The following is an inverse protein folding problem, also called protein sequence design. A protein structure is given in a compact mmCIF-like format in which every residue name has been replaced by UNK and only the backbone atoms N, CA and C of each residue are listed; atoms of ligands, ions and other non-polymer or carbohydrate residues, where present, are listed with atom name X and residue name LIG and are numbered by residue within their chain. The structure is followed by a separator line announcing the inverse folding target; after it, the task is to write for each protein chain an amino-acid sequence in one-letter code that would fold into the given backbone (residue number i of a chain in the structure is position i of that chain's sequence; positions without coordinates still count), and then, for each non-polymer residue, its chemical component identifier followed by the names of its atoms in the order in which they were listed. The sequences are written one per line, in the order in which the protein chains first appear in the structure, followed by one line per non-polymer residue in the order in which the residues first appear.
data_IF_588506745797
#
_entry.id   IF_588506745797
#
_cell.length_a   1.000
_cell.length_b   1.000
_cell.length_c   1.000
_cell.angle_alpha   90.00
_cell.angle_beta   90.00
_cell.angle_gamma   90.00
#
_symmetry.space_group_name_H-M   'P 1'
#
loop_
_entity.id
_entity.type
_entity.pdbx_description
1 polymer ?
#
# COMPACT_ATOMS: atom_id res chain seq x y z
N UNK A 1 3.07 32.47 19.82
CA UNK A 1 4.16 33.83 19.74
C UNK A 1 5.25 33.51 19.91
N UNK A 2 5.20 33.62 21.48
CA UNK A 2 6.72 33.81 22.21
C UNK A 2 7.42 32.95 21.85
N UNK A 3 7.31 31.49 21.52
CA UNK A 3 8.07 29.95 21.46
C UNK A 3 8.49 30.08 19.66
N UNK A 4 8.25 31.18 19.30
CA UNK A 4 8.59 31.35 17.18
C UNK A 4 9.81 32.38 17.43
N UNK A 5 9.16 33.36 18.36
CA UNK A 5 10.62 34.54 18.65
C UNK A 5 11.74 34.10 19.02
N UNK A 6 11.47 33.13 20.09
CA UNK A 6 12.11 33.04 20.78
C UNK A 6 13.61 31.96 20.17
N UNK A 7 12.79 31.19 19.21
CA UNK A 7 13.58 30.28 17.73
C UNK A 7 14.17 31.47 17.12
N UNK A 8 13.46 32.44 16.61
CA UNK A 8 14.42 33.58 15.91
C UNK A 8 15.47 33.95 16.53
N UNK A 9 14.79 34.75 17.54
CA UNK A 9 16.26 35.30 18.60
C UNK A 9 17.10 34.21 18.91
N UNK A 10 17.23 33.02 19.04
CA UNK A 10 18.52 32.05 19.57
C UNK A 10 19.02 31.64 17.98
N UNK A 11 18.32 31.72 16.80
CA UNK A 11 18.74 31.48 15.59
C UNK A 11 20.25 32.98 14.79
N UNK A 12 19.11 34.13 15.44
CA UNK A 12 19.99 35.28 14.93
C UNK A 12 21.38 35.52 15.92
N UNK A 13 20.81 34.80 17.37
CA UNK A 13 22.71 34.85 17.74
C UNK A 13 23.75 33.80 17.53
N UNK A 14 23.39 32.51 17.22
CA UNK A 14 24.23 31.71 16.73
C UNK A 14 24.63 32.14 15.48
N UNK A 15 23.79 32.87 14.32
CA UNK A 15 24.18 33.42 13.35
C UNK A 15 25.38 34.46 13.67
N UNK A 16 25.38 35.25 14.67
CA UNK A 16 26.29 36.32 14.77
C UNK A 16 27.75 35.39 15.14
N UNK A 17 27.67 34.80 15.88
CA UNK A 17 28.58 33.83 15.96
C UNK A 17 29.31 32.74 14.96
N UNK A 18 28.54 32.66 13.87
CA UNK A 18 29.22 31.58 13.42
C UNK A 18 28.80 31.83 11.68
N UNK A 19 28.55 33.71 11.46
CA UNK A 19 28.16 33.92 10.02
C UNK A 19 26.95 33.54 9.64
N UNK A 20 26.65 32.12 9.81
CA UNK A 20 25.39 31.55 9.47
C UNK A 20 25.55 30.14 10.41
N UNK A 21 23.52 30.40 10.45
CA UNK A 21 23.42 29.16 11.30
C UNK A 21 21.60 29.10 10.50
N UNK A 22 21.17 27.49 10.79
CA UNK A 22 20.28 26.96 10.42
C UNK A 22 18.79 26.51 11.70
N UNK A 23 17.81 26.86 11.58
CA UNK A 23 17.13 25.68 13.12
C UNK A 23 15.71 25.90 11.84
N UNK A 24 15.08 24.52 12.51
CA UNK A 24 13.81 24.27 12.32
C UNK A 24 12.47 24.63 13.12
N UNK A 25 11.13 24.91 12.65
CA UNK A 25 10.24 25.66 13.42
C UNK A 25 9.24 24.69 12.61
N UNK A 26 8.40 24.46 13.74
CA UNK A 26 6.98 23.72 13.14
C UNK A 26 5.61 25.01 14.09
N UNK A 27 5.35 25.64 12.89
CA UNK A 27 4.23 26.48 12.93
C UNK A 27 2.20 25.93 12.80
N UNK A 28 1.77 26.11 13.99
CA UNK A 28 0.32 25.80 13.84
C UNK A 28 -0.32 26.37 12.78
N UNK A 29 -0.82 25.97 12.01
CA UNK A 29 -1.64 27.19 10.92
C UNK A 29 -3.13 26.60 11.53
N UNK A 30 -4.22 27.23 10.82
CA UNK A 30 -5.56 26.79 10.87
C UNK A 30 -5.91 25.78 10.19
N UNK A 31 -5.24 25.59 9.19
CA UNK A 31 -5.70 24.14 8.31
C UNK A 31 -4.75 22.94 8.74
N UNK A 32 -3.38 23.27 8.85
CA UNK A 32 -2.50 22.37 8.77
C UNK A 32 -1.27 22.84 9.46
N UNK A 33 -0.17 21.71 10.31
CA UNK A 33 0.91 22.64 10.77
C UNK A 33 1.98 22.63 9.60
N UNK A 34 2.67 23.84 9.61
CA UNK A 34 3.78 23.44 8.75
C UNK A 34 5.36 23.97 9.54
N UNK A 35 6.10 22.97 8.45
CA UNK A 35 7.79 22.94 8.98
C UNK A 35 8.74 24.03 8.35
N UNK A 36 8.96 24.74 8.88
CA UNK A 36 9.69 26.39 8.45
C UNK A 36 11.42 25.84 8.46
N UNK A 37 12.10 25.24 7.27
CA UNK A 37 13.41 25.90 7.35
C UNK A 37 13.77 27.51 7.46
N UNK A 38 14.46 27.87 8.64
CA UNK A 38 14.84 29.28 8.62
C UNK A 38 16.62 29.00 8.68
N UNK A 39 17.18 29.56 7.45
CA UNK A 39 18.62 29.93 7.17
C UNK A 39 19.03 31.59 7.38
N UNK A 40 19.65 31.56 8.83
CA UNK A 40 20.43 32.92 8.48
C UNK A 40 21.31 33.43 8.16
N UNK A 41 22.24 34.58 7.64
CA UNK A 41 23.61 34.62 7.66
C UNK A 41 23.70 36.00 7.44
N UNK A 42 24.93 36.57 7.74
CA UNK A 42 25.11 37.57 8.28
C UNK A 42 25.85 38.25 6.74
N UNK A 43 25.91 39.49 6.29
CA UNK A 43 26.03 40.61 5.83
C UNK A 43 27.64 40.99 6.60
N UNK A 44 28.85 40.80 6.05
CA UNK A 44 29.88 41.36 6.75
C UNK A 44 30.26 42.98 6.57
N UNK A 45 29.38 43.43 4.84
CA UNK A 45 29.74 44.97 5.07
C UNK A 45 28.85 45.63 5.78
N UNK A 46 27.81 45.03 5.88
CA UNK A 46 26.53 46.32 6.45
C UNK A 46 26.29 45.74 7.61
N UNK A 47 26.69 44.92 8.21
CA UNK A 47 26.22 44.12 9.65
C UNK A 47 24.62 43.99 9.98
N UNK A 48 24.04 43.31 8.58
CA UNK A 48 22.75 43.01 8.22
C UNK A 48 22.44 41.98 8.41
N UNK A 49 21.40 41.07 8.88
CA UNK A 49 21.16 39.45 8.24
C UNK A 49 20.15 39.56 7.53
N UNK A 50 20.45 38.42 6.91
CA UNK A 50 19.36 37.95 5.73
C UNK A 50 18.81 36.70 6.04
N UNK A 51 17.52 36.60 6.28
CA UNK A 51 17.19 35.19 6.93
C UNK A 51 15.92 34.96 5.20
N UNK A 52 16.20 33.29 5.04
CA UNK A 52 15.58 32.72 4.33
C UNK A 52 14.72 32.02 5.30
N UNK A 53 13.20 32.05 4.79
CA UNK A 53 12.74 31.08 4.90
C UNK A 53 11.88 30.02 4.34
N UNK A 54 12.06 28.52 4.10
CA UNK A 54 11.69 27.81 3.31
C UNK A 54 10.90 26.95 4.10
N UNK A 55 9.06 26.23 3.40
CA UNK A 55 8.55 25.65 3.52
C UNK A 55 8.57 24.45 3.17
N UNK A 56 9.24 23.57 3.99
CA UNK A 56 9.51 22.28 3.96
C UNK A 56 8.85 21.24 4.57
N UNK A 57 7.36 21.23 4.61
CA UNK A 57 5.89 20.57 5.19
C UNK A 57 6.18 19.34 4.34
N UNK A 58 6.08 19.57 2.97
CA UNK A 58 6.18 18.02 1.86
C UNK A 58 7.53 17.59 2.48
N UNK A 59 8.46 18.04 2.26
CA UNK A 59 9.70 16.96 2.51
C UNK A 59 9.62 16.36 3.81
N UNK A 60 9.58 16.92 4.55
CA UNK A 60 8.96 16.45 6.42
C UNK A 60 8.16 15.22 6.58
N UNK A 61 7.02 15.55 5.52
CA UNK A 61 5.94 14.64 5.46
C UNK A 61 7.16 13.51 4.64
N UNK A 62 7.49 13.29 3.17
CA UNK A 62 8.06 12.35 2.71
C UNK A 62 9.03 11.61 3.85
N UNK A 63 10.21 12.37 4.49
CA UNK A 63 11.06 11.45 5.16
C UNK A 63 10.43 10.63 6.66
N UNK A 64 9.10 11.43 6.86
CA UNK A 64 8.05 10.16 8.11
C UNK A 64 7.33 9.46 7.73
N UNK A 65 6.62 9.37 6.42
CA UNK A 65 6.33 8.49 5.25
C UNK A 65 7.34 7.00 5.26
N UNK A 66 8.45 7.79 4.55
CA UNK A 66 9.74 6.46 4.26
C UNK A 66 10.18 6.05 6.31
N UNK A 67 10.78 7.13 7.14
CA UNK A 67 11.00 6.23 8.11
C UNK A 67 9.85 5.34 8.59
N UNK A 68 8.65 5.61 8.56
CA UNK A 68 7.22 4.60 9.13
C UNK A 68 7.34 3.72 8.44
N UNK A 69 7.86 3.79 7.39
CA UNK A 69 7.61 2.43 6.28
C UNK A 69 8.69 1.61 6.64
N UNK A 70 9.92 2.03 6.62
CA UNK A 70 11.18 1.30 7.08
C UNK A 70 10.97 0.49 8.26
N UNK A 71 9.96 1.16 9.58
CA UNK A 71 10.00 0.57 10.71
C UNK A 71 8.74 -0.10 10.57
N UNK A 72 7.49 -0.41 9.56
CA UNK A 72 6.78 -0.85 9.36
C UNK A 72 7.15 -2.34 9.04
N UNK A 73 7.92 -2.48 7.80
CA UNK A 73 8.95 -3.34 6.85
C UNK A 73 9.60 -4.49 8.16
N UNK A 74 10.29 -3.70 9.24
CA UNK A 74 11.28 -4.46 9.60
C UNK A 74 10.16 -4.76 10.92
N UNK A 75 9.16 -4.61 11.19
CA UNK A 75 8.61 -5.55 12.15
C UNK A 75 7.69 -6.55 11.60
N UNK A 76 7.50 -6.72 10.63
CA UNK A 76 6.53 -7.56 9.53
C UNK A 76 7.66 -8.51 9.01
N UNK A 77 9.28 -8.05 8.60
CA UNK A 77 9.91 -9.28 8.68
C UNK A 77 10.32 -10.40 9.80
N UNK A 78 10.56 -9.53 10.50
CA UNK A 78 10.79 -9.87 11.90
C UNK A 78 10.46 -10.92 12.52
N UNK A 79 8.92 -10.48 11.97
CA UNK A 79 8.18 -12.01 12.70
C UNK A 79 7.91 -13.39 12.12
N UNK A 80 7.84 -13.63 10.51
CA UNK A 80 8.09 -14.66 9.79
C UNK A 80 9.86 -15.48 9.89
N UNK A 81 10.83 -14.53 10.19
CA UNK A 81 11.91 -14.69 10.03
C UNK A 81 12.51 -15.73 11.59
N UNK A 82 11.35 -15.17 12.50
CA UNK A 82 11.20 -15.69 14.11
C UNK A 82 11.12 -17.21 13.74
N UNK A 83 9.54 -16.97 13.07
CA UNK A 83 9.03 -18.17 13.39
C UNK A 83 9.63 -19.24 12.07
N UNK A 84 10.30 -18.64 11.06
CA UNK A 84 11.28 -20.05 10.47
C UNK A 84 12.29 -20.72 11.59
N UNK A 85 13.27 -19.76 12.15
CA UNK A 85 14.15 -20.08 13.09
C UNK A 85 13.52 -20.76 13.90
N UNK A 86 12.93 -20.31 14.96
CA UNK A 86 12.08 -21.21 15.90
C UNK A 86 11.50 -22.92 15.25
N UNK A 87 11.30 -22.77 13.97
CA UNK A 87 10.47 -23.74 13.56
C UNK A 87 12.16 -24.93 13.36
N UNK A 88 12.77 -24.28 12.44
CA UNK A 88 14.55 -24.88 12.45
C UNK A 88 15.30 -25.09 13.74
N UNK A 89 15.11 -24.76 14.54
CA UNK A 89 15.80 -24.91 16.09
C UNK A 89 14.81 -26.19 16.39
N UNK A 90 13.93 -26.49 16.66
CA UNK A 90 12.65 -27.58 16.99
C UNK A 90 13.03 -28.64 16.34
N UNK A 91 13.20 -28.44 15.14
CA UNK A 91 13.25 -29.61 14.29
C UNK A 91 15.29 -30.38 14.09
N UNK A 92 15.61 -29.41 14.62
CA UNK A 92 17.44 -29.56 15.16
C UNK A 92 17.49 -30.20 16.29
N UNK A 93 16.08 -30.02 17.06
CA UNK A 93 16.53 -30.54 18.15
C UNK A 93 15.55 -31.64 18.54
N UNK A 94 15.27 -32.56 18.03
CA UNK A 94 14.67 -33.73 17.45
C UNK A 94 13.39 -34.00 17.54
N UNK A 95 12.88 -32.90 16.88
CA UNK A 95 11.63 -33.12 16.61
C UNK A 95 11.68 -33.67 15.00
N UNK A 96 12.50 -33.89 14.28
CA UNK A 96 12.91 -34.53 13.38
C UNK A 96 12.47 -36.08 13.09
N UNK A 97 12.23 -36.85 14.48
CA UNK A 97 11.77 -38.25 14.68
C UNK A 97 10.41 -38.57 14.78
N UNK A 98 9.68 -37.34 14.73
CA UNK A 98 8.21 -37.85 14.71
C UNK A 98 7.80 -37.08 13.51
N UNK A 99 7.44 -37.81 12.25
CA UNK A 99 6.82 -37.14 10.97
C UNK A 99 5.93 -36.42 11.08
N UNK A 100 4.86 -36.17 12.04
CA UNK A 100 3.73 -35.95 11.95
C UNK A 100 4.33 -34.13 12.14
N UNK A 101 5.29 -34.13 13.21
CA UNK A 101 5.57 -32.95 13.92
C UNK A 101 6.77 -32.15 13.30
N UNK A 102 7.63 -33.02 12.63
CA UNK A 102 8.43 -32.66 11.54
C UNK A 102 7.86 -31.78 9.91
N UNK A 103 6.60 -32.53 9.77
CA UNK A 103 6.16 -31.85 8.22
C UNK A 103 5.16 -30.68 8.83
N UNK A 104 4.71 -30.42 10.07
CA UNK A 104 3.91 -29.04 10.52
C UNK A 104 5.13 -28.15 10.84
N UNK A 105 6.10 -28.37 11.49
CA UNK A 105 6.89 -27.00 11.21
C UNK A 105 7.79 -26.76 10.13
N UNK A 106 8.29 -27.94 9.07
CA UNK A 106 8.40 -27.88 7.56
C UNK A 106 7.36 -26.94 6.83
N UNK A 107 6.05 -27.30 7.06
CA UNK A 107 5.47 -26.56 6.25
C UNK A 107 5.32 -25.20 6.82
N UNK A 108 5.10 -25.15 8.17
CA UNK A 108 5.35 -23.48 8.79
C UNK A 108 6.65 -22.60 7.98
N UNK A 109 7.98 -23.37 8.09
CA UNK A 109 8.61 -22.69 7.48
C UNK A 109 8.82 -22.09 6.25
N UNK A 110 7.91 -22.88 4.72
CA UNK A 110 7.62 -22.79 3.90
C UNK A 110 7.21 -21.84 3.99
N UNK A 111 5.55 -21.60 4.39
CA UNK A 111 4.46 -21.02 4.39
C UNK A 111 5.25 -19.47 4.95
N UNK A 112 6.02 -19.39 5.55
CA UNK A 112 6.53 -17.87 6.07
C UNK A 112 7.74 -17.83 5.25
N UNK A 113 8.46 -18.37 4.42
CA UNK A 113 9.15 -18.27 3.27
C UNK A 113 8.91 -17.63 2.24
N UNK A 114 7.98 -17.95 2.08
CA UNK A 114 6.37 -17.70 0.56
C UNK A 114 6.15 -16.61 0.91
N UNK A 115 5.84 -15.96 2.12
CA UNK A 115 4.89 -14.64 2.85
C UNK A 115 6.58 -13.76 2.54
N UNK A 116 7.66 -14.05 2.85
CA UNK A 116 8.76 -12.88 3.16
C UNK A 116 9.52 -12.64 1.28
N UNK A 117 8.93 -13.73 0.46
CA UNK A 117 9.24 -13.26 -1.18
C UNK A 117 7.80 -12.79 -1.94
N UNK A 118 6.72 -13.16 -1.08
CA UNK A 118 5.50 -11.65 -1.62
C UNK A 118 5.64 -10.59 -1.21
N UNK A 119 6.51 -10.86 0.20
CA UNK A 119 6.56 -9.02 0.46
C UNK A 119 7.75 -8.16 0.04
N UNK A 120 8.52 -8.77 0.00
CA UNK A 120 9.49 -8.45 -1.12
C UNK A 120 9.38 -7.58 -2.32
N UNK A 121 8.25 -8.82 -3.17
CA UNK A 121 8.05 -8.69 -4.87
C UNK A 121 7.44 -7.19 -4.62
N UNK A 122 5.65 -6.98 -3.53
CA UNK A 122 5.04 -6.09 -3.14
C UNK A 122 5.96 -4.67 -2.98
N UNK A 123 6.77 -4.95 -2.11
CA UNK A 123 7.94 -3.30 -1.71
C UNK A 123 8.63 -3.20 -2.89
N UNK A 124 9.06 -3.92 -3.58
CA UNK A 124 9.63 -3.30 -5.01
C UNK A 124 8.73 -3.11 -5.60
N UNK A 125 7.67 -3.26 -5.62
CA UNK A 125 6.82 -2.98 -6.68
C UNK A 125 6.43 -1.42 -6.14
N UNK A 126 6.15 -1.53 -4.85
CA UNK A 126 5.55 0.07 -4.25
C UNK A 126 7.01 1.00 -4.46
N UNK A 127 8.28 0.57 -4.08
CA UNK A 127 8.93 1.15 -4.23
C UNK A 127 9.27 1.78 -6.06
N UNK A 128 9.37 1.27 -6.98
CA UNK A 128 8.78 1.31 -8.35
C UNK A 128 8.46 2.39 -8.66
N UNK A 129 6.95 2.52 -7.76
CA UNK A 129 5.79 3.61 -7.56
C UNK A 129 6.16 4.92 -7.42
N UNK A 130 6.61 4.79 -6.19
CA UNK A 130 7.01 6.06 -5.11
C UNK A 130 7.67 6.43 -5.78
N UNK A 131 9.37 5.98 -6.01
CA UNK A 131 10.38 6.80 -6.41
C UNK A 131 10.81 6.54 -7.86
N UNK A 132 10.50 6.04 -8.85
CA UNK A 132 10.66 5.94 -10.46
C UNK A 132 10.51 7.25 -10.97
N UNK A 133 9.63 8.20 -10.58
CA UNK A 133 8.96 9.55 -10.91
C UNK A 133 8.51 9.26 -12.47
N UNK A 134 8.39 7.77 -12.91
CA UNK A 134 8.20 7.36 -14.16
C UNK A 134 7.10 7.90 -14.81
N UNK A 135 6.04 8.09 -15.80
CA UNK A 135 4.72 9.03 -16.09
C UNK A 135 4.05 7.65 -16.46
N UNK A 136 2.86 6.94 -15.98
CA UNK A 136 2.77 5.56 -16.65
C UNK A 136 2.51 5.75 -18.12
N UNK A 137 3.09 4.63 -19.00
CA UNK A 137 2.86 4.23 -19.96
C UNK A 137 1.42 4.17 -20.51
N UNK A 138 0.57 4.64 -21.07
CA UNK A 138 -0.66 4.66 -21.24
C UNK A 138 -1.14 4.34 -22.49
N UNK A 139 -1.18 3.48 -23.24
CA UNK A 139 -2.41 2.70 -23.98
C UNK A 139 -3.49 2.19 -24.51
N UNK A 140 -4.16 2.68 -25.44
CA UNK A 140 -5.55 1.70 -25.82
C UNK A 140 -5.37 0.73 -25.24
N UNK A 141 -6.47 -0.17 -24.37
CA UNK A 141 -6.56 -1.39 -24.46
C UNK A 141 -8.12 -2.33 -24.00
N UNK A 142 -8.62 -2.85 -24.50
CA UNK A 142 -9.86 -3.63 -24.38
C UNK A 142 -9.75 -4.28 -22.94
N UNK A 143 -10.80 -3.78 -21.88
CA UNK A 143 -11.06 -3.98 -20.74
C UNK A 143 -11.19 -5.80 -20.16
N UNK A 144 -12.05 -6.33 -21.05
CA UNK A 144 -11.91 -7.61 -21.07
C UNK A 144 -11.17 -8.41 -21.67
N UNK A 145 -10.50 -7.86 -22.29
CA UNK A 145 -9.12 -9.17 -22.89
C UNK A 145 -8.15 -8.84 -21.46
N UNK A 146 -7.74 -7.70 -20.94
CA UNK A 146 -6.84 -7.71 -19.78
C UNK A 146 -7.61 -8.72 -18.70
N UNK A 147 -8.80 -8.56 -18.55
CA UNK A 147 -9.29 -9.37 -17.15
C UNK A 147 -9.85 -10.70 -17.50
N UNK A 148 -9.97 -11.19 -18.53
CA UNK A 148 -9.23 -12.46 -19.15
C UNK A 148 -7.83 -12.65 -18.55
N UNK A 149 -7.15 -12.03 -19.15
CA UNK A 149 -5.52 -12.82 -19.24
C UNK A 149 -5.29 -12.73 -17.61
N UNK A 150 -5.85 -12.02 -16.44
CA UNK A 150 -5.93 -11.73 -15.08
C UNK A 150 -6.37 -13.32 -14.46
N UNK A 151 -7.80 -13.40 -15.24
CA UNK A 151 -9.10 -14.96 -14.64
C UNK A 151 -7.66 -16.02 -14.94
N UNK A 152 -7.32 -15.88 -16.35
CA UNK A 152 -6.66 -17.56 -16.86
C UNK A 152 -5.48 -17.42 -15.68
N UNK A 153 -4.71 -16.58 -15.34
CA UNK A 153 -3.27 -16.75 -14.28
C UNK A 153 -3.82 -17.17 -12.60
N UNK A 154 -5.24 -16.88 -12.58
CA UNK A 154 -5.71 -16.86 -11.37
C UNK A 154 -6.67 -18.43 -11.09
N UNK A 155 -6.95 -18.84 -12.32
CA UNK A 155 -7.65 -20.58 -12.81
C UNK A 155 -7.35 -21.58 -11.82
N UNK A 156 -5.77 -21.86 -11.16
CA UNK A 156 -5.58 -22.61 -10.25
C UNK A 156 -5.98 -22.12 -8.66
N UNK A 157 -6.21 -21.16 -8.32
CA UNK A 157 -6.65 -21.02 -6.91
C UNK A 157 -8.74 -20.49 -6.96
N UNK A 158 -9.37 -20.46 -8.32
CA UNK A 158 -10.26 -20.65 -8.48
C UNK A 158 -10.77 -21.96 -8.35
N UNK A 159 -10.30 -23.05 -9.08
CA UNK A 159 -10.25 -24.54 -9.11
C UNK A 159 -10.26 -24.89 -7.43
N UNK A 160 -8.94 -24.58 -7.01
CA UNK A 160 -8.56 -25.34 -5.11
C UNK A 160 -10.17 -24.70 -4.44
N UNK A 161 -10.63 -23.76 -4.56
CA UNK A 161 -12.06 -23.17 -3.63
C UNK A 161 -12.97 -23.64 -4.76
N UNK A 162 -13.33 -24.15 -5.14
CA UNK A 162 -14.21 -24.11 -6.11
C UNK A 162 -15.15 -23.02 -6.33
N UNK A 163 -14.53 -22.27 -6.70
CA UNK A 163 -15.08 -20.46 -6.46
C UNK A 163 -15.87 -20.23 -8.40
N UNK A 164 -17.02 -19.70 -8.37
CA UNK A 164 -17.69 -19.71 -9.43
C UNK A 164 -17.65 -17.63 -9.83
N UNK A 165 -17.14 -17.54 -11.43
CA UNK A 165 -16.59 -16.31 -11.52
C UNK A 165 -18.04 -16.51 -12.28
N UNK A 166 -19.10 -14.75 -11.91
CA UNK A 166 -19.56 -14.53 -13.36
C UNK A 166 -18.68 -13.02 -13.74
N UNK A 167 -18.51 -13.06 -15.03
CA UNK A 167 -18.10 -12.14 -15.38
C UNK A 167 -18.78 -11.35 -16.61
N UNK A 168 -19.35 -10.48 -16.17
CA UNK A 168 -20.16 -9.08 -16.72
C UNK A 168 -19.53 -8.02 -17.18
N UNK A 169 -18.35 -7.72 -17.42
CA UNK A 169 -17.22 -7.11 -18.34
C UNK A 169 -17.89 -6.60 -19.53
N UNK A 170 -18.18 -5.68 -20.17
CA UNK A 170 -18.63 -5.19 -21.40
C UNK A 170 -17.28 -5.39 -22.38
N UNK A 171 -16.88 -5.95 -23.84
CA UNK A 171 -16.29 -6.82 -24.48
C UNK A 171 -16.13 -5.02 -25.66
N UNK A 172 -17.47 -4.20 -25.38
CA UNK A 172 -16.98 -2.57 -26.42
C UNK A 172 -16.17 -1.40 -25.34
N UNK A 173 -16.09 -2.26 -23.72
CA UNK A 173 -15.27 -1.09 -22.91
C UNK A 173 -13.45 -0.75 -23.18
N UNK A 174 -13.02 0.17 -23.63
CA UNK A 174 -11.77 0.59 -24.08
C UNK A 174 -11.45 1.32 -23.68
N UNK A 175 -10.45 1.46 -22.93
CA UNK A 175 -9.57 2.58 -22.06
C UNK A 175 -8.00 3.23 -22.47
N UNK A 176 -7.66 4.19 -22.09
CA UNK A 176 -6.32 4.77 -22.31
C UNK A 176 -5.54 4.88 -20.78
N UNK A 177 -5.17 3.62 -20.45
CA UNK A 177 -4.14 3.57 -19.36
C UNK A 177 -3.21 3.00 -19.68
N UNK A 178 -2.43 2.88 -18.15
CA UNK A 178 -0.92 1.91 -18.33
C UNK A 178 -1.68 0.51 -17.94
N UNK A 179 -1.00 -0.48 -18.48
CA UNK A 179 -1.60 -2.08 -18.44
C UNK A 179 -1.08 -2.70 -17.25
N UNK A 180 0.54 -2.27 -17.02
CA UNK A 180 0.59 -3.26 -15.93
C UNK A 180 -0.44 -2.45 -14.82
N UNK A 181 -0.12 -1.39 -14.49
CA UNK A 181 -0.70 -0.86 -13.12
C UNK A 181 -2.05 -1.37 -13.09
N UNK A 182 -2.80 -1.39 -14.32
CA UNK A 182 -3.90 -1.65 -14.47
C UNK A 182 -3.98 -3.85 -13.86
N UNK A 183 -3.21 -4.20 -14.96
CA UNK A 183 -3.46 -5.41 -14.25
C UNK A 183 -3.19 -6.15 -12.84
N UNK A 184 -1.92 -5.06 -11.73
CA UNK A 184 -1.28 -5.27 -10.77
C UNK A 184 -2.39 -4.71 -10.09
N UNK A 185 -3.74 -3.50 -10.39
CA UNK A 185 -4.75 -3.20 -9.66
C UNK A 185 -5.66 -4.81 -9.57
N UNK A 186 -6.30 -5.19 -10.59
CA UNK A 186 -7.06 -5.97 -10.77
C UNK A 186 -7.04 -7.26 -10.11
N UNK A 187 -5.21 -7.66 -10.23
CA UNK A 187 -5.18 -9.20 -9.89
C UNK A 187 -5.05 -9.42 -8.31
N UNK A 188 -4.48 -7.78 -8.30
CA UNK A 188 -4.79 -8.22 -6.25
C UNK A 188 -6.29 -8.28 -5.89
N UNK A 189 -7.26 -7.21 -5.97
CA UNK A 189 -8.52 -7.32 -5.97
C UNK A 189 -9.03 -8.29 -6.05
N UNK A 190 -9.40 -9.10 -7.73
CA UNK A 190 -9.43 -10.98 -7.77
C UNK A 190 -8.61 -11.76 -6.72
N UNK A 191 -7.68 -11.64 -6.48
CA UNK A 191 -6.90 -12.64 -5.68
C UNK A 191 -7.61 -12.71 -4.09
N UNK A 192 -7.48 -11.08 -3.84
CA UNK A 192 -7.88 -11.11 -2.42
C UNK A 192 -9.64 -11.61 -2.35
N UNK A 193 -10.71 -11.32 -3.47
CA UNK A 193 -11.90 -11.77 -3.76
C UNK A 193 -11.81 -13.44 -3.45
N UNK A 194 -10.89 -13.66 -4.62
CA UNK A 194 -10.92 -15.39 -3.90
C UNK A 194 -10.18 -15.79 -2.25
N UNK A 195 -9.47 -15.39 -2.27
CA UNK A 195 -8.82 -15.48 -0.91
C UNK A 195 -9.80 -15.57 0.18
N UNK A 196 -10.72 -14.59 0.66
CA UNK A 196 -11.62 -14.20 1.43
C UNK A 196 -12.85 -15.05 1.18
N UNK A 197 -13.14 -15.32 0.31
CA UNK A 197 -13.74 -15.94 -0.18
C UNK A 197 -14.33 -17.65 0.65
N UNK A 198 -15.40 -18.19 1.30
CA UNK A 198 -15.30 -19.49 1.34
C UNK A 198 -15.90 -20.25 0.00
N UNK A 199 -14.88 -21.63 0.56
CA UNK A 199 -15.21 -23.07 -0.86
C UNK A 199 -16.62 -22.70 -1.27
N UNK A 200 -16.90 -22.48 -2.95
CA UNK A 200 -17.91 -22.81 -3.99
C UNK A 200 -18.75 -21.45 -3.89
N UNK A 201 -18.35 -20.42 -3.61
CA UNK A 201 -18.79 -18.84 -3.23
C UNK A 201 -18.80 -18.66 -4.81
N UNK A 202 -19.01 -17.16 -5.40
CA UNK A 202 -19.19 -16.64 -6.58
C UNK A 202 -18.76 -15.44 -6.12
N UNK A 203 -17.62 -14.90 -7.52
CA UNK A 203 -17.47 -13.93 -7.14
C UNK A 203 -17.86 -13.13 -8.68
N UNK A 204 -18.01 -11.79 -8.91
CA UNK A 204 -18.98 -11.23 -9.82
C UNK A 204 -17.92 -10.11 -9.80
N UNK A 205 -17.45 -9.91 -11.41
CA UNK A 205 -17.05 -8.27 -11.75
C UNK A 205 -18.18 -8.07 -12.86
N UNK A 206 -17.88 -6.54 -12.84
CA UNK A 206 -18.90 -5.37 -13.87
C UNK A 206 -18.26 -4.72 -13.91
N UNK A 207 -18.54 -3.92 -15.59
CA UNK A 207 -18.15 -2.32 -15.58
C UNK A 207 -18.59 -1.42 -16.32
N UNK A 208 -18.53 -0.68 -15.87
CA UNK A 208 -19.68 0.44 -16.19
C UNK A 208 -18.70 2.10 -16.90
N UNK A 209 -19.00 2.17 -17.64
CA UNK A 209 -18.81 3.34 -18.42
C UNK A 209 -19.34 5.09 -18.34
N UNK A 210 -18.98 5.67 -18.01
CA UNK A 210 -19.94 7.51 -17.91
C UNK A 210 -18.92 8.32 -18.63
N UNK A 211 -19.13 9.35 -19.10
CA UNK A 211 -18.34 10.30 -20.00
C UNK A 211 -16.88 10.60 -19.67
N UNK A 212 -16.23 10.31 -18.29
CA UNK A 212 -15.39 10.75 -17.91
C UNK A 212 -14.35 9.66 -17.79
N UNK A 213 -14.63 8.51 -16.97
CA UNK A 213 -14.47 7.63 -16.44
C UNK A 213 -15.08 6.06 -16.74
N UNK A 214 -14.34 5.25 -16.41
CA UNK A 214 -15.29 3.82 -16.13
C UNK A 214 -15.06 3.31 -14.77
N UNK A 215 -15.73 2.58 -14.35
CA UNK A 215 -15.66 1.84 -12.90
C UNK A 215 -15.81 0.44 -13.23
N UNK A 216 -14.58 -0.34 -13.01
CA UNK A 216 -14.76 -1.43 -12.39
C UNK A 216 -15.45 -2.05 -10.95
N UNK A 217 -16.37 -2.93 -10.66
CA UNK A 217 -17.14 -3.37 -9.48
C UNK A 217 -16.46 -4.74 -9.59
N UNK A 218 -15.62 -5.27 -8.19
CA UNK A 218 -15.06 -7.43 -7.90
C UNK A 218 -16.09 -7.00 -6.83
N UNK A 219 -16.72 -8.00 -6.71
CA UNK A 219 -17.91 -8.54 -5.87
C UNK A 219 -17.73 -9.65 -5.17
N UNK A 220 -17.22 -9.92 -4.22
CA UNK A 220 -17.23 -11.82 -3.40
C UNK A 220 -18.10 -11.49 -2.12
N UNK A 221 -18.57 -12.89 -2.06
CA UNK A 221 -19.36 -13.33 -0.83
C UNK A 221 -18.42 -13.77 0.35
N UNK A 222 -17.41 -12.72 0.54
CA UNK A 222 -16.89 -13.84 1.77
C UNK A 222 -17.15 -12.90 3.24
N UNK A 223 -15.96 -13.11 4.27
CA UNK A 223 -16.64 -12.97 5.43
C UNK A 223 -16.72 -11.24 5.45
N UNK A 224 -16.80 -10.41 4.59
CA UNK A 224 -16.88 -8.73 4.93
C UNK A 224 -15.93 -8.47 5.40
N UNK A 225 -15.85 -7.40 5.78
CA UNK A 225 -15.60 -6.12 6.35
C UNK A 225 -16.16 -5.57 7.43
N UNK A 226 -15.69 -5.41 9.13
CA UNK A 226 -16.41 -4.13 9.81
C UNK A 226 -16.40 -2.37 9.32
N UNK A 227 -17.43 -2.05 9.56
CA UNK A 227 -17.35 -0.36 9.23
C UNK A 227 -16.19 0.32 9.74
N UNK A 228 -15.71 0.12 11.24
CA UNK A 228 -14.91 0.98 11.45
C UNK A 228 -13.21 0.25 10.65
N UNK A 229 -13.40 -0.62 10.24
CA UNK A 229 -12.23 -0.83 9.28
C UNK A 229 -12.04 -0.89 8.22
N UNK A 230 -13.15 -0.45 7.32
CA UNK A 230 -13.04 0.13 5.75
C UNK A 230 -11.98 1.48 5.57
N UNK A 231 -11.89 1.98 6.64
CA UNK A 231 -11.13 3.13 6.18
C UNK A 231 -9.42 2.83 6.00
N UNK A 232 -9.31 1.37 6.76
CA UNK A 232 -7.77 1.49 7.04
C UNK A 232 -7.53 0.28 6.01
N UNK A 233 -8.01 -0.55 5.39
CA UNK A 233 -8.23 -1.60 4.87
C UNK A 233 -7.03 -1.19 3.11
N UNK A 234 -6.99 -0.17 3.45
CA UNK A 234 -5.99 0.63 2.30
C UNK A 234 -4.64 0.69 2.61
N UNK A 235 -4.41 1.07 4.19
CA UNK A 235 -3.01 1.09 4.84
C UNK A 235 -2.01 0.06 4.66
N UNK A 236 -0.65 0.49 4.54
CA UNK A 236 0.21 -0.56 4.55
C UNK A 236 -0.13 -1.48 5.57
N UNK A 237 0.63 -2.95 5.57
CA UNK A 237 0.62 -4.05 6.30
C UNK A 237 -0.93 -4.21 7.15
N UNK A 238 -1.61 -3.14 7.10
CA UNK A 238 -3.02 -3.56 7.48
C UNK A 238 -3.51 -4.96 7.14
N UNK A 239 -4.77 -5.80 8.06
CA UNK A 239 -5.05 -6.44 8.48
C UNK A 239 -5.99 -6.94 9.06
N UNK A 240 -7.22 -7.42 9.13
CA UNK A 240 -8.40 -7.40 10.12
C UNK A 240 -7.85 -8.46 10.87
N UNK A 241 -8.05 -8.63 12.28
CA UNK A 241 -7.58 -9.94 13.51
C UNK A 241 -8.76 -11.22 12.30
N UNK A 242 -9.53 -11.46 11.45
CA UNK A 242 -10.10 -12.19 10.95
C UNK A 242 -9.22 -12.75 10.04
N UNK A 243 -8.46 -11.74 9.18
CA UNK A 243 -8.07 -11.83 8.28
C UNK A 243 -6.50 -12.64 8.66
N UNK A 244 -6.11 -12.53 9.76
CA UNK A 244 -5.33 -13.05 10.24
C UNK A 244 -4.68 -14.13 10.62
N UNK A 245 -5.99 -14.51 11.37
CA UNK A 245 -6.26 -16.08 11.72
C UNK A 245 -6.58 -17.07 10.45
N UNK A 246 -7.02 -16.90 9.12
CA UNK A 246 -7.75 -17.08 8.19
C UNK A 246 -6.95 -17.33 7.20
N UNK A 247 -6.00 -16.68 6.82
CA UNK A 247 -5.71 -16.18 5.50
C UNK A 247 -4.37 -16.02 5.56
N UNK A 248 -3.36 -16.45 4.47
CA UNK A 248 -2.02 -15.76 4.57
C UNK A 248 -1.91 -14.48 3.64
N UNK A 249 -1.12 -13.59 3.58
CA UNK A 249 -0.85 -12.37 2.66
C UNK A 249 0.30 -11.34 3.58
N UNK A 250 0.33 -10.37 2.94
CA UNK A 250 1.81 -9.39 3.60
C UNK A 250 0.65 -8.04 3.98
N UNK A 251 -0.42 -8.03 3.06
CA UNK A 251 -1.21 -6.66 3.83
C UNK A 251 -0.63 -5.62 2.96
N UNK A 252 -0.13 -5.40 1.92
CA UNK A 252 0.18 -4.63 0.93
C UNK A 252 -0.40 -4.64 -0.43
N UNK A 253 -1.52 -5.32 -0.42
CA UNK A 253 -1.23 -5.71 -1.68
C UNK A 253 -2.70 -4.69 -1.91
N UNK A 254 -3.50 -4.43 -0.94
CA UNK A 254 -4.57 -2.85 -1.86
C UNK A 254 -4.00 -1.51 -0.74
N UNK A 255 -3.09 -1.70 -0.05
CA UNK A 255 -2.23 -0.61 -0.53
C UNK A 255 -1.29 0.05 -1.53
N UNK A 256 -1.01 -0.73 -2.66
CA UNK A 256 -0.32 -1.40 -3.72
C UNK A 256 -1.86 -0.45 -4.82
N UNK A 257 -2.73 -1.44 -4.46
CA UNK A 257 -4.07 -0.97 -5.39
C UNK A 257 -4.23 0.20 -5.37
N UNK A 258 -4.11 0.86 -4.04
CA UNK A 258 -4.64 2.40 -3.82
C UNK A 258 -3.96 3.28 -4.46
N UNK A 259 -2.64 3.17 -4.12
CA UNK A 259 -1.33 4.31 -4.95
C UNK A 259 -1.11 3.96 -6.45
N UNK A 260 -1.40 2.91 -7.03
CA UNK A 260 -1.63 2.80 -8.55
C UNK A 260 -2.89 3.22 -9.19
N UNK A 261 -3.74 3.52 -8.88
CA UNK A 261 -5.17 3.91 -9.19
C UNK A 261 -4.75 5.58 -8.91
N UNK A 262 -4.68 5.88 -7.54
CA UNK A 262 -3.96 7.20 -7.48
C UNK A 262 -2.73 7.61 -8.38
N UNK A 263 -2.01 6.97 -8.68
CA UNK A 263 -0.90 7.65 -9.61
C UNK A 263 -1.36 7.40 -11.41
N UNK A 264 -2.73 6.74 -11.56
CA UNK A 264 -3.27 6.63 -13.07
C UNK A 264 -4.25 7.72 -13.06
N UNK A 265 -4.30 8.82 -11.71
CA UNK A 265 -5.72 9.31 -11.82
C UNK A 265 -6.48 9.08 -11.53
N UNK A 266 -7.35 7.87 -10.76
CA UNK A 266 -8.37 7.28 -10.41
C UNK A 266 -8.38 7.23 -9.02
N UNK A 267 -9.77 6.35 -8.92
CA UNK A 267 -10.16 6.03 -7.16
C UNK A 267 -10.07 4.81 -6.96
N UNK A 268 -10.07 4.46 -5.72
CA UNK A 268 -10.68 3.45 -5.65
C UNK A 268 -11.59 3.06 -4.48
N UNK A 269 -12.68 2.70 -4.14
CA UNK A 269 -13.20 2.61 -2.94
C UNK A 269 -13.82 1.18 -2.49
N UNK A 270 -14.45 1.13 -1.07
CA UNK A 270 -14.94 -0.37 -0.68
C UNK A 270 -16.34 0.15 0.08
N UNK A 271 -17.13 -0.78 -0.14
CA UNK A 271 -18.16 -1.15 0.49
C UNK A 271 -18.34 -2.44 1.28
N UNK A 272 -18.22 -2.87 1.83
CA UNK A 272 -18.82 -4.34 2.46
C UNK A 272 -19.69 -4.15 3.85
N UNK A 273 -20.33 -5.69 4.08
CA UNK A 273 -20.65 -5.82 5.54
C UNK A 273 -20.28 -7.19 5.93
N UNK A 274 -20.05 -7.35 7.12
CA UNK A 274 -19.90 -8.63 7.98
C UNK A 274 -20.98 -9.98 7.20
N UNK A 275 -20.05 -11.15 6.95
CA UNK A 275 -21.01 -12.56 6.49
C UNK A 275 -21.73 -12.36 5.26
N UNK A 276 -21.27 -11.16 4.59
CA UNK A 276 -22.34 -10.80 3.14
C UNK A 276 -21.23 -10.18 2.19
N UNK A 277 -19.43 -10.54 2.42
CA UNK A 277 -18.85 -10.00 1.26
C UNK A 277 -18.33 -8.83 1.28
N UNK A 278 -17.77 -7.79 0.14
CA UNK A 278 -17.03 -7.39 -0.15
C UNK A 278 -17.60 -6.41 -1.56
N UNK A 279 -17.42 -5.45 -1.91
CA UNK A 279 -17.37 -4.77 -3.26
C UNK A 279 -16.21 -3.93 -3.32
N UNK A 280 -15.71 -4.05 -4.03
CA UNK A 280 -14.51 -3.21 -4.31
C UNK A 280 -14.67 -2.35 -5.96
N UNK A 281 -14.58 -1.22 -5.90
CA UNK A 281 -14.88 -0.10 -7.09
C UNK A 281 -13.19 0.78 -7.56
N UNK A 282 -12.79 0.08 -8.72
CA UNK A 282 -11.91 0.75 -9.12
C UNK A 282 -11.85 1.73 -10.53
N UNK A 283 -12.14 3.24 -9.91
CA UNK A 283 -12.68 3.92 -11.15
C UNK A 283 -11.02 4.68 -11.31
N UNK A 284 -11.16 4.63 -13.09
CA UNK A 284 -10.07 5.11 -13.79
C UNK A 284 -10.74 6.30 -14.54
N UNK A 285 -9.91 7.22 -15.17
CA UNK A 285 -10.11 8.09 -16.25
C UNK A 285 -10.29 7.27 -17.54
N UNK A 286 -11.01 7.73 -18.41
CA UNK A 286 -11.18 6.76 -20.17
C UNK A 286 -10.19 7.26 -21.28
N UNK A 287 -9.67 8.92 -20.28
CA UNK A 287 -8.54 9.98 -21.42
C UNK A 287 -6.87 9.85 -20.91
#
# INVERSE_FOLDING_TARGET
ANKQLQSINKLLKKTKENLSAEAEMTIKAKSSDKNLLLSATTMLSTNEYILVINDISSLRKLENLRKNLLSDISHEIKTPVSVIRAGSETLNSGALEDKETAKKFTQSIQDNAERLSEMIEDLLELEKIEFSGLVPNKKKMNVLQQINIIIDSLQSLMFEKNIQLNNSISSEHVIKTDKDSFRTILSNLIANAIKYSPDGSTISLKSSISETDITIEIADEGYGIEKQNLNRVFDRFYRTDKARAHTKGTGLGLSLVKQLTNRLGGNVSVESKINKGSKFFVRLPQK
#
